data_IF_490271930326
#
_entry.id   IF_490271930326
#
_cell.length_a   1.000
_cell.length_b   1.000
_cell.length_c   1.000
_cell.angle_alpha   90.00
_cell.angle_beta   90.00
_cell.angle_gamma   90.00
#
_symmetry.space_group_name_H-M   'P 1'
#
loop_
_entity.id
_entity.type
_entity.pdbx_description
1 polymer ?
#
# COMPACT_ATOMS: atom_id res chain seq x y z
N UNK A 1 7.68 -15.58 -25.54
CA UNK A 1 7.49 -15.81 -24.92
C UNK A 1 7.88 -16.60 -24.46
N UNK A 2 8.29 -16.17 -23.89
CA UNK A 2 8.65 -16.77 -22.89
C UNK A 2 8.22 -17.10 -22.31
N UNK A 3 8.35 -17.18 -21.63
CA UNK A 3 8.67 -17.38 -20.63
C UNK A 3 9.07 -18.27 -19.85
N UNK A 4 9.63 -17.58 -19.62
CA UNK A 4 10.15 -18.07 -18.31
C UNK A 4 9.65 -18.40 -17.06
N UNK A 5 9.27 -19.13 -16.83
CA UNK A 5 8.41 -19.74 -15.38
C UNK A 5 9.54 -19.55 -13.97
N UNK A 6 9.23 -18.31 -13.72
CA UNK A 6 9.94 -18.35 -12.05
C UNK A 6 8.95 -18.24 -11.25
N UNK A 7 9.11 -18.53 -9.76
CA UNK A 7 8.45 -18.36 -8.70
C UNK A 7 7.94 -16.64 -8.72
N UNK A 8 8.55 -15.86 -8.97
CA UNK A 8 8.26 -14.43 -8.81
C UNK A 8 7.36 -14.22 -9.77
N UNK A 9 6.79 -15.01 -10.97
CA UNK A 9 5.94 -14.53 -11.70
C UNK A 9 4.00 -14.51 -11.25
N UNK A 10 4.24 -15.49 -11.01
CA UNK A 10 2.65 -15.16 -9.64
C UNK A 10 2.73 -14.10 -9.37
N UNK A 11 3.52 -13.77 -8.69
CA UNK A 11 3.39 -12.50 -7.92
C UNK A 11 3.07 -11.21 -8.79
N UNK A 12 4.09 -11.47 -9.86
CA UNK A 12 3.88 -10.21 -10.63
C UNK A 12 2.88 -10.11 -11.46
N UNK A 13 1.88 -11.03 -11.73
CA UNK A 13 0.73 -11.56 -12.73
C UNK A 13 -0.11 -10.98 -11.37
N UNK A 14 -0.40 -11.63 -10.10
CA UNK A 14 -1.05 -11.05 -9.01
C UNK A 14 -1.14 -9.72 -8.78
N UNK A 15 0.27 -8.91 -9.01
CA UNK A 15 -0.20 -7.19 -8.84
C UNK A 15 -0.14 -6.78 -9.83
N UNK A 16 0.00 -7.45 -11.43
CA UNK A 16 -0.32 -6.62 -12.51
C UNK A 16 -2.49 -7.28 -12.43
N UNK A 17 -2.85 -7.94 -12.20
CA UNK A 17 -4.21 -8.34 -12.34
C UNK A 17 -4.76 -7.29 -10.83
N UNK A 18 -4.12 -7.21 -10.22
CA UNK A 18 -4.91 -5.78 -9.23
C UNK A 18 -4.52 -4.68 -9.45
N UNK A 19 -3.53 -4.27 -10.25
CA UNK A 19 -3.38 -2.72 -11.03
C UNK A 19 -4.21 -2.49 -11.94
N UNK A 20 -4.57 -3.77 -12.78
CA UNK A 20 -5.68 -3.22 -14.07
C UNK A 20 -6.89 -3.25 -13.16
N UNK A 21 -7.14 -4.26 -12.53
CA UNK A 21 -8.36 -3.87 -12.07
C UNK A 21 -8.40 -2.55 -11.06
N UNK A 22 -7.67 -1.93 -10.35
CA UNK A 22 -8.11 -0.90 -9.89
C UNK A 22 -8.12 0.30 -10.91
N UNK A 23 -7.07 0.29 -11.67
CA UNK A 23 -7.23 1.10 -12.78
C UNK A 23 -8.38 0.74 -13.54
N UNK A 24 -8.91 -0.03 -14.15
CA UNK A 24 -9.87 -0.28 -14.80
C UNK A 24 -11.13 0.66 -14.09
N UNK A 25 -11.48 0.29 -12.58
CA UNK A 25 -12.81 1.19 -12.13
C UNK A 25 -12.50 2.68 -12.26
N UNK A 26 -11.38 3.21 -12.13
CA UNK A 26 -11.20 4.77 -12.49
C UNK A 26 -11.90 5.27 -10.80
N UNK A 27 -11.43 4.95 -9.84
CA UNK A 27 -12.06 5.33 -8.45
C UNK A 27 -10.75 6.06 -7.55
N UNK A 28 -11.47 7.64 -7.89
CA UNK A 28 -10.21 8.65 -7.33
C UNK A 28 -11.31 9.21 -6.02
N UNK A 29 -12.13 9.09 -5.58
CA UNK A 29 -12.88 9.66 -4.39
C UNK A 29 -13.12 8.18 -3.41
N UNK A 30 -12.02 7.71 -2.33
CA UNK A 30 -12.65 6.97 -1.11
C UNK A 30 -12.28 6.95 -0.05
N UNK A 31 -12.61 6.43 1.08
CA UNK A 31 -12.10 6.54 2.42
C UNK A 31 -11.53 5.09 2.56
N UNK A 32 -10.58 5.23 3.54
CA UNK A 32 -10.10 3.49 4.01
C UNK A 32 -9.30 3.83 5.39
N UNK A 33 -9.02 2.90 6.14
CA UNK A 33 -8.10 2.61 7.07
C UNK A 33 -6.79 1.90 6.89
N UNK A 34 -5.72 3.02 7.04
CA UNK A 34 -4.72 2.53 7.24
C UNK A 34 -3.64 2.43 7.86
N UNK A 35 -2.98 0.93 8.50
CA UNK A 35 -1.78 0.98 8.97
C UNK A 35 -0.70 1.08 8.84
N UNK A 36 0.15 1.19 9.59
CA UNK A 36 2.12 1.56 8.84
C UNK A 36 2.75 0.27 9.94
N UNK A 37 3.05 -0.52 9.53
CA UNK A 37 4.10 -1.28 10.54
C UNK A 37 5.58 -1.09 10.52
N UNK A 38 6.41 -0.64 11.19
CA UNK A 38 7.54 -0.16 10.93
C UNK A 38 8.48 -0.07 12.05
N UNK A 39 9.83 -0.92 12.52
CA UNK A 39 10.39 -0.50 14.02
C UNK A 39 11.04 1.38 13.24
N UNK A 40 10.91 1.96 12.27
CA UNK A 40 11.99 3.07 11.92
C UNK A 40 10.33 4.42 12.82
N UNK A 41 9.18 4.26 13.19
CA UNK A 41 8.55 5.20 13.19
C UNK A 41 8.65 4.74 14.72
N UNK A 42 7.74 6.11 15.59
CA UNK A 42 7.07 6.22 17.05
C UNK A 42 5.72 5.61 16.66
N UNK A 43 5.20 4.99 18.24
CA UNK A 43 4.81 4.35 17.94
C UNK A 43 3.19 4.89 17.57
N UNK A 44 3.07 5.82 17.82
CA UNK A 44 1.82 6.56 17.27
C UNK A 44 1.64 6.26 15.87
N UNK A 45 2.71 6.17 15.34
CA UNK A 45 2.44 6.11 13.59
C UNK A 45 2.01 5.14 12.79
N UNK A 46 2.30 4.23 14.12
CA UNK A 46 1.66 2.41 13.59
C UNK A 46 0.78 2.09 14.19
N UNK A 47 -0.12 2.93 14.35
CA UNK A 47 -1.75 3.37 14.69
C UNK A 47 -2.50 3.25 13.65
N UNK A 48 -3.62 2.56 13.76
CA UNK A 48 -4.63 2.64 12.51
C UNK A 48 -5.05 4.60 12.45
N UNK A 49 -5.24 4.65 11.20
CA UNK A 49 -5.26 6.21 10.71
C UNK A 49 -6.53 6.23 9.58
N UNK A 50 -8.04 6.47 9.81
CA UNK A 50 -8.97 6.94 8.90
C UNK A 50 -8.42 7.96 7.99
N UNK A 51 -8.31 7.22 6.51
CA UNK A 51 -7.74 8.70 5.69
C UNK A 51 -8.93 8.66 4.78
N UNK A 52 -8.95 9.93 4.25
CA UNK A 52 -10.31 10.41 3.47
C UNK A 52 -9.50 10.53 1.85
N UNK A 53 -9.98 10.23 1.22
CA UNK A 53 -9.07 10.22 -0.44
C UNK A 53 -10.15 11.19 -1.51
N UNK A 54 -9.74 12.39 -1.93
CA UNK A 54 -10.54 12.81 -3.07
C UNK A 54 -9.84 13.60 -4.30
N UNK A 55 -10.19 12.66 -5.24
CA UNK A 55 -9.69 13.06 -6.49
C UNK A 55 -7.87 12.83 -6.32
N UNK A 56 -7.61 11.75 -5.60
CA UNK A 56 -6.52 10.77 -5.98
C UNK A 56 -5.49 11.74 -4.92
N UNK A 57 -6.12 12.16 -3.73
CA UNK A 57 -5.13 13.24 -2.67
C UNK A 57 -5.80 13.04 -1.11
N UNK A 58 -4.65 12.93 -0.66
CA UNK A 58 -5.53 12.59 0.69
C UNK A 58 -6.07 14.18 1.44
N UNK A 59 -6.93 14.16 1.47
CA UNK A 59 -7.47 15.23 2.00
C UNK A 59 -7.46 15.57 3.79
N UNK A 60 -7.98 14.04 4.04
CA UNK A 60 -7.90 14.22 5.27
C UNK A 60 -7.38 12.79 6.34
N UNK A 61 -6.77 13.07 7.37
CA UNK A 61 -6.51 11.96 7.84
C UNK A 61 -6.87 11.81 9.38
N UNK A 62 -7.91 11.58 10.33
CA UNK A 62 -8.49 11.11 11.40
C UNK A 62 -9.44 11.97 11.07
N UNK A 63 -10.17 12.61 10.59
CA UNK A 63 -10.83 13.92 10.29
C UNK A 63 -10.23 15.10 10.24
N UNK A 64 -8.59 15.13 10.51
CA UNK A 64 -8.32 16.13 10.56
C UNK A 64 -6.81 16.43 8.96
N UNK A 65 -6.62 18.28 8.92
CA UNK A 65 -5.80 18.32 7.84
C UNK A 65 -4.58 17.45 7.78
N UNK A 66 -3.96 17.11 7.01
CA UNK A 66 -3.26 15.43 7.31
C UNK A 66 -1.51 15.87 7.76
N UNK A 67 -1.40 17.52 7.37
CA UNK A 67 -0.58 17.85 8.26
C UNK A 67 -0.30 18.42 9.68
N UNK A 68 -1.58 17.72 10.42
CA UNK A 68 -1.71 17.63 11.79
C UNK A 68 -1.33 16.57 12.16
N UNK A 69 -0.85 15.34 11.50
CA UNK A 69 -0.81 14.21 12.08
C UNK A 69 0.77 13.69 11.83
N UNK A 70 1.71 13.30 12.97
CA UNK A 70 2.92 13.28 12.55
C UNK A 70 3.40 12.04 11.65
N UNK A 71 3.80 12.47 10.84
CA UNK A 71 4.32 11.11 9.87
C UNK A 71 3.80 10.98 8.43
N UNK A 72 3.14 11.79 8.44
CA UNK A 72 1.60 12.13 7.76
C UNK A 72 2.06 11.58 5.83
N UNK A 73 3.14 12.01 6.32
CA UNK A 73 3.72 11.90 4.27
C UNK A 73 4.26 10.44 4.12
N UNK A 74 4.19 9.62 5.25
CA UNK A 74 4.29 7.86 5.02
C UNK A 74 2.88 7.38 4.48
N UNK A 75 2.02 8.31 4.67
CA UNK A 75 0.34 7.77 4.45
C UNK A 75 0.18 8.31 2.97
N UNK A 76 -0.18 6.69 2.58
CA UNK A 76 -0.38 6.92 0.79
C UNK A 76 -1.56 6.52 0.30
N UNK A 77 -1.81 7.30 -0.69
CA UNK A 77 -3.03 6.96 -1.62
C UNK A 77 -2.77 5.11 -2.26
N UNK A 78 -4.01 4.82 -2.74
CA UNK A 78 -3.69 3.54 -3.28
C UNK A 78 -2.83 3.58 -4.58
N UNK A 79 -3.35 5.01 -5.23
CA UNK A 79 -2.04 5.06 -6.75
C UNK A 79 -0.99 4.55 -5.92
N UNK A 80 -0.63 5.42 -4.86
CA UNK A 80 0.60 5.60 -4.79
C UNK A 80 1.31 4.66 -4.24
N UNK A 81 -0.23 3.53 -3.24
CA UNK A 81 0.79 2.35 -2.85
C UNK A 81 1.03 1.33 -4.46
N UNK A 82 0.49 1.58 -5.30
CA UNK A 82 0.92 0.71 -6.11
C UNK A 82 2.42 1.27 -6.89
N UNK A 83 2.93 2.06 -6.80
CA UNK A 83 4.29 2.77 -7.40
C UNK A 83 5.03 2.40 -6.30
N UNK A 84 4.62 2.06 -4.78
CA UNK A 84 5.56 1.63 -3.92
C UNK A 84 5.85 0.31 -3.97
N UNK A 85 5.08 -0.52 -4.32
CA UNK A 85 5.18 -1.97 -4.45
C UNK A 85 6.03 -2.05 -5.86
N UNK A 86 5.73 -1.00 -6.85
CA UNK A 86 6.43 -1.52 -8.03
C UNK A 86 8.22 -1.24 -7.36
N UNK A 87 8.54 -0.05 -6.91
CA UNK A 87 9.97 0.41 -6.38
C UNK A 87 10.51 -0.76 -5.71
N UNK A 88 9.83 -1.00 -4.62
CA UNK A 88 10.05 -1.97 -4.14
C UNK A 88 10.74 -3.46 -4.11
N UNK A 89 9.76 -3.88 -5.28
CA UNK A 89 10.10 -5.22 -5.88
C UNK A 89 11.35 -4.90 -6.70
N UNK A 90 11.51 -3.67 -7.28
CA UNK A 90 12.54 -3.59 -8.41
C UNK A 90 13.89 -3.76 -7.88
N UNK A 91 13.72 -3.45 -5.82
CA UNK A 91 14.74 -3.50 -5.06
C UNK A 91 15.33 -4.69 -4.98
N UNK A 92 14.22 -5.66 -4.61
CA UNK A 92 14.78 -7.18 -4.89
C UNK A 92 15.15 -7.48 -3.22
N UNK A 93 13.52 -7.27 -2.70
CA UNK A 93 13.74 -7.45 -0.80
C UNK A 93 13.77 -9.22 -0.74
N UNK A 94 14.90 -9.31 0.86
CA UNK A 94 14.93 -10.29 0.55
C UNK A 94 13.61 -11.54 1.15
N UNK A 95 12.67 -10.54 1.59
CA UNK A 95 10.82 -11.22 1.88
C UNK A 95 10.05 -10.41 1.56
N UNK A 96 9.07 -10.66 1.07
CA UNK A 96 7.99 -9.86 0.81
C UNK A 96 6.30 -10.16 0.85
N UNK A 97 5.30 -9.56 1.58
CA UNK A 97 3.80 -10.58 0.82
C UNK A 97 2.98 -9.42 0.42
N UNK A 98 2.26 -9.65 -0.12
CA UNK A 98 1.03 -8.87 -0.99
C UNK A 98 -0.12 -9.47 -1.15
N UNK A 99 -0.92 -8.90 -0.64
CA UNK A 99 -2.53 -9.32 -1.14
C UNK A 99 -3.04 -8.25 -1.74
N UNK A 100 -4.14 -8.69 -2.68
CA UNK A 100 -4.94 -7.50 -3.24
C UNK A 100 -6.32 -8.25 -3.01
N UNK A 101 -7.02 -7.03 -3.07
CA UNK A 101 -8.56 -7.05 -2.74
C UNK A 101 -8.73 -7.95 -4.11
N UNK A 102 -9.98 -8.41 -3.99
CA UNK A 102 -10.55 -8.89 -4.92
C UNK A 102 -11.89 -8.38 -6.02
N UNK A 103 -11.96 -7.47 -5.18
CA UNK A 103 -13.44 -6.99 -5.74
C UNK A 103 -12.61 -5.86 -6.53
N UNK A 104 -12.07 -4.64 -6.22
CA UNK A 104 -11.37 -3.73 -6.32
C UNK A 104 -10.13 -3.38 -6.92
N UNK A 105 -9.20 -4.47 -6.44
CA UNK A 105 -7.78 -4.57 -6.78
C UNK A 105 -6.89 -3.94 -5.93
N UNK A 106 -6.76 -3.22 -4.91
CA UNK A 106 -6.19 -2.28 -4.25
C UNK A 106 -5.71 -3.38 -3.32
N UNK A 107 -4.34 -2.96 -2.86
CA UNK A 107 -3.81 -4.01 -1.63
C UNK A 107 -4.11 -3.86 -0.36
N UNK A 108 -4.02 -5.08 -0.02
CA UNK A 108 -4.61 -5.16 1.27
C UNK A 108 -3.55 -5.21 2.35
N UNK A 109 -2.50 -6.21 2.02
CA UNK A 109 -1.28 -6.71 2.89
C UNK A 109 -0.58 -6.25 1.66
N UNK A 110 0.81 -5.30 2.33
CA UNK A 110 2.07 -5.41 2.20
C UNK A 110 2.87 -5.35 3.02
N UNK A 111 3.95 -6.26 3.11
CA UNK A 111 4.82 -6.34 3.59
C UNK A 111 6.02 -6.33 3.23
N UNK A 112 7.31 -5.85 3.30
CA UNK A 112 8.31 -5.84 2.80
C UNK A 112 9.34 -5.57 3.73
N UNK A 113 10.29 -7.02 3.60
CA UNK A 113 11.76 -7.02 4.46
C UNK A 113 12.64 -6.84 3.30
N UNK A 114 13.57 -5.39 3.49
CA UNK A 114 15.09 -5.79 2.38
C UNK A 114 16.05 -6.28 2.58
N UNK A 115 16.31 -6.42 4.17
CA UNK A 115 17.38 -6.79 4.11
C UNK A 115 17.61 -7.80 5.70
N UNK A 116 17.86 -9.03 5.57
CA UNK A 116 17.32 -9.73 6.50
C UNK A 116 18.90 -9.56 7.60
N UNK A 117 19.49 -9.16 7.24
CA UNK A 117 20.79 -8.58 8.40
C UNK A 117 20.46 -7.03 8.94
N UNK A 118 19.50 -6.48 8.55
CA UNK A 118 19.13 -4.97 9.13
C UNK A 118 17.70 -5.39 9.82
N UNK A 119 17.47 -4.87 10.99
CA UNK A 119 15.71 -5.44 11.30
C UNK A 119 15.03 -3.90 11.22
N UNK A 120 15.61 -3.09 10.73
CA UNK A 120 14.84 -1.97 10.49
C UNK A 120 14.57 -1.93 8.79
N UNK A 121 14.80 -2.67 8.32
CA UNK A 121 14.24 -2.26 6.73
C UNK A 121 13.27 -3.12 6.70
N UNK A 122 12.22 -3.28 7.45
CA UNK A 122 11.07 -3.97 7.18
C UNK A 122 10.04 -2.68 7.19
N UNK A 123 8.87 -2.75 6.56
CA UNK A 123 7.67 -1.67 6.46
C UNK A 123 6.68 -2.81 5.84
N UNK A 124 6.05 -2.50 6.50
CA UNK A 124 4.70 -2.82 6.35
C UNK A 124 3.11 -1.87 6.15
N UNK A 125 2.39 -2.35 5.08
CA UNK A 125 0.85 -1.59 5.26
C UNK A 125 -0.14 -2.95 5.57
N UNK A 126 -1.02 -2.11 6.14
CA UNK A 126 -2.65 -2.62 6.04
C UNK A 126 -3.54 -1.65 5.40
N UNK A 127 -4.41 -2.19 4.57
CA UNK A 127 -5.37 -1.32 4.27
C UNK A 127 -7.04 -2.13 4.23
N UNK A 128 -7.74 -1.19 5.17
CA UNK A 128 -8.95 -1.97 5.55
C UNK A 128 -10.42 -0.79 5.70
N UNK A 129 -11.44 -1.36 5.70
CA UNK A 129 -12.55 -0.71 5.28
C UNK A 129 -12.58 0.39 4.54
N UNK A 130 -12.44 -0.24 3.35
CA UNK A 130 -12.74 0.41 2.23
C UNK A 130 -13.82 0.74 1.74
N UNK A 131 -13.82 1.95 0.99
CA UNK A 131 -15.21 2.56 0.88
C UNK A 131 -15.49 3.72 -0.21
N UNK A 132 -16.27 3.43 -1.43
CA UNK A 132 -15.90 4.39 -2.52
C UNK A 132 -17.07 5.91 -2.11
N UNK A 133 -16.61 7.08 -2.11
CA UNK A 133 -17.31 7.60 -1.53
C UNK A 133 -17.80 8.66 -2.51
N UNK A 134 -17.70 8.59 -3.78
CA UNK A 134 -18.44 9.41 -4.95
C UNK A 134 -18.86 8.26 -6.27
#
# INVERSE_FOLDING_TARGET
MLLSISCSKSDNIDQLKGFELWESLNINDYNMTQTISCFCFPYEFTQPKDIEVENNLIISIDGKNPTETIGYSSFMTINELFDFIESKLNDQPEFYEIEYNEEYGYPEILYFDMSKMIADEEIGYNIFNFKITN
#
